data_IF_881877666344
#
_entry.id   IF_881877666344
#
_cell.length_a   1.000
_cell.length_b   1.000
_cell.length_c   1.000
_cell.angle_alpha   90.00
_cell.angle_beta   90.00
_cell.angle_gamma   90.00
#
_symmetry.space_group_name_H-M   'P 1'
#
loop_
_entity.id
_entity.type
_entity.pdbx_description
1 polymer ?
#
# COMPACT_ATOMS: atom_id res chain seq x y z
N UNK A 1 4.31 5.42 -21.43
CA UNK A 1 5.32 6.24 -21.50
C UNK A 1 5.83 7.33 -20.16
N UNK A 2 6.72 7.95 -20.56
CA UNK A 2 7.32 8.17 -19.45
C UNK A 2 7.26 10.13 -19.61
N UNK A 3 6.97 10.62 -18.58
CA UNK A 3 6.29 12.31 -18.65
C UNK A 3 7.09 12.76 -17.48
N UNK A 4 7.80 13.90 -17.85
CA UNK A 4 8.33 15.13 -16.82
C UNK A 4 6.67 15.51 -15.98
N UNK A 5 6.82 15.93 -14.99
CA UNK A 5 5.60 16.72 -14.43
C UNK A 5 6.01 17.43 -12.92
N UNK A 6 5.24 18.10 -12.86
CA UNK A 6 5.54 19.00 -11.92
C UNK A 6 5.20 18.54 -10.59
N UNK A 7 5.95 18.77 -9.07
CA UNK A 7 5.90 17.58 -8.25
C UNK A 7 4.47 18.05 -7.01
N UNK A 8 4.20 19.35 -7.68
CA UNK A 8 3.02 20.41 -6.68
C UNK A 8 1.76 19.55 -7.60
N UNK A 9 1.70 19.06 -8.45
CA UNK A 9 0.72 18.40 -9.33
C UNK A 9 0.43 16.74 -8.74
N UNK A 10 1.28 16.59 -7.88
CA UNK A 10 1.19 14.74 -7.59
C UNK A 10 0.39 15.26 -6.39
N UNK A 11 -0.89 14.31 -5.64
CA UNK A 11 -1.51 13.98 -4.90
C UNK A 11 -1.34 12.71 -3.83
N UNK A 12 -1.07 12.69 -2.76
CA UNK A 12 -1.13 11.31 -2.18
C UNK A 12 -2.14 10.47 -2.05
N UNK A 13 -1.94 8.96 -2.11
CA UNK A 13 -2.71 7.94 -2.00
C UNK A 13 -4.32 8.25 -1.28
N UNK A 14 -5.63 8.62 -1.65
CA UNK A 14 -6.48 8.86 -0.49
C UNK A 14 -6.49 7.79 0.42
N UNK A 15 -6.04 7.60 1.87
CA UNK A 15 -6.30 6.17 3.04
C UNK A 15 -5.34 5.14 2.87
N UNK A 16 -4.25 5.53 2.32
CA UNK A 16 -2.91 4.48 1.72
C UNK A 16 -2.71 3.74 3.07
N UNK A 17 -2.81 2.27 3.09
CA UNK A 17 -2.86 1.51 4.47
C UNK A 17 -1.21 1.58 4.92
N UNK A 18 -0.33 1.47 3.94
CA UNK A 18 1.14 1.16 4.79
C UNK A 18 1.27 2.61 5.26
N UNK A 19 2.10 2.82 6.04
CA UNK A 19 2.67 3.78 6.89
C UNK A 19 3.94 4.15 6.42
N UNK A 20 4.35 5.58 6.11
CA UNK A 20 5.78 6.29 5.61
C UNK A 20 6.67 5.59 6.54
N UNK A 21 7.57 4.92 6.10
CA UNK A 21 8.91 4.83 6.69
C UNK A 21 10.18 6.02 6.91
N UNK A 22 9.84 6.55 8.40
CA UNK A 22 10.57 7.64 8.51
C UNK A 22 11.98 7.41 9.01
N UNK A 23 12.81 7.73 9.23
CA UNK A 23 14.44 7.41 9.48
C UNK A 23 15.38 7.19 8.92
N UNK A 24 16.07 6.14 9.31
CA UNK A 24 17.67 6.18 7.99
C UNK A 24 16.90 5.61 6.84
N UNK A 25 16.31 4.89 6.90
CA UNK A 25 15.69 4.55 5.48
C UNK A 25 15.45 5.34 4.91
N UNK A 26 14.84 6.58 4.90
CA UNK A 26 14.05 7.28 4.41
C UNK A 26 15.41 8.44 4.00
N UNK A 27 16.67 8.84 4.58
CA UNK A 27 17.66 9.49 4.83
C UNK A 27 18.85 9.19 3.37
N UNK A 28 18.44 7.51 3.67
CA UNK A 28 19.52 6.72 2.77
C UNK A 28 18.68 6.84 1.30
N UNK A 29 17.38 6.67 1.30
CA UNK A 29 16.74 7.37 -0.14
C UNK A 29 16.86 8.55 -0.86
N UNK A 30 16.62 9.38 0.18
CA UNK A 30 17.14 11.02 0.34
C UNK A 30 18.43 10.88 -0.88
N UNK A 31 19.71 10.76 0.14
CA UNK A 31 21.18 10.47 -0.48
C UNK A 31 21.21 9.89 -1.62
N UNK A 32 20.53 8.97 -2.34
CA UNK A 32 20.44 8.07 -2.95
C UNK A 32 20.48 8.78 -4.35
N UNK A 33 18.72 9.77 -4.18
CA UNK A 33 18.36 10.49 -5.53
C UNK A 33 18.94 11.42 -5.63
N UNK A 34 19.67 11.77 -4.45
CA UNK A 34 20.95 13.41 -4.67
C UNK A 34 21.80 13.13 -5.56
N UNK A 35 22.34 11.64 -5.11
CA UNK A 35 23.49 11.19 -6.28
C UNK A 35 23.52 10.81 -7.37
N UNK A 36 22.10 10.11 -7.70
CA UNK A 36 21.55 9.21 -9.07
C UNK A 36 20.80 9.45 -9.62
N UNK A 37 20.04 10.60 -9.20
CA UNK A 37 18.75 11.06 -9.58
C UNK A 37 17.59 10.14 -8.93
N UNK A 38 16.54 10.23 -9.77
CA UNK A 38 15.45 9.30 -9.69
C UNK A 38 15.60 8.23 -11.04
N UNK A 39 16.05 7.09 -10.87
CA UNK A 39 16.33 6.24 -11.58
C UNK A 39 14.80 5.60 -12.12
N UNK A 40 14.36 5.05 -11.42
CA UNK A 40 12.71 4.96 -11.46
C UNK A 40 11.64 5.94 -11.29
N UNK A 41 10.84 6.14 -12.29
CA UNK A 41 9.70 7.34 -12.36
C UNK A 41 8.64 6.70 -11.46
N UNK A 42 7.72 7.67 -10.68
CA UNK A 42 6.76 7.27 -10.30
C UNK A 42 6.01 7.00 -10.80
N UNK A 43 4.42 6.20 -10.08
CA UNK A 43 3.63 5.45 -10.76
C UNK A 43 2.46 6.17 -10.54
N UNK A 44 1.53 7.18 -11.25
CA UNK A 44 0.45 7.74 -11.03
C UNK A 44 -0.74 7.40 -11.89
N UNK A 45 -2.19 8.06 -12.00
CA UNK A 45 -2.83 8.21 -12.12
C UNK A 45 -3.32 9.23 -12.03
N UNK A 46 -4.49 9.63 -13.37
CA UNK A 46 -5.33 11.21 -13.84
C UNK A 46 -5.97 10.84 -12.72
N UNK A 47 -6.18 12.27 -11.86
CA UNK A 47 -6.89 12.73 -11.01
C UNK A 47 -7.56 13.87 -11.64
N UNK A 48 -8.79 14.07 -10.66
CA UNK A 48 -9.73 15.63 -11.02
C UNK A 48 -8.36 17.12 -11.10
N UNK A 49 -9.14 17.69 -11.52
CA UNK A 49 -8.50 19.54 -11.49
C UNK A 49 -6.94 19.27 -12.24
N UNK A 50 -6.84 18.08 -12.78
CA UNK A 50 -5.01 18.14 -13.80
C UNK A 50 -4.17 17.60 -12.99
N UNK A 51 -4.90 17.10 -11.21
CA UNK A 51 -3.60 16.48 -10.60
C UNK A 51 -3.23 15.28 -11.07
N UNK A 52 -2.29 14.35 -10.99
CA UNK A 52 -2.10 13.11 -10.52
C UNK A 52 -1.99 12.59 -9.47
N UNK A 53 -2.77 11.59 -8.84
CA UNK A 53 -3.13 10.97 -7.75
C UNK A 53 -1.54 9.19 -7.90
N UNK A 54 -0.79 9.30 -6.88
CA UNK A 54 0.56 8.46 -6.70
C UNK A 54 -0.10 7.09 -6.12
N UNK A 55 0.26 5.81 -6.97
CA UNK A 55 0.16 4.66 -7.14
C UNK A 55 1.34 4.10 -6.51
N UNK A 56 2.57 4.49 -6.68
CA UNK A 56 3.67 3.84 -6.22
C UNK A 56 4.92 4.88 -6.61
N UNK A 57 5.58 4.80 -5.13
CA UNK A 57 6.90 6.09 -5.17
C UNK A 57 6.46 7.09 -4.22
N UNK A 58 5.60 7.16 -3.13
CA UNK A 58 5.32 7.94 -2.18
C UNK A 58 6.43 8.72 -1.39
N UNK A 59 7.15 7.64 -1.09
CA UNK A 59 8.50 7.88 -0.37
C UNK A 59 10.07 8.45 -1.18
N UNK A 60 9.81 7.97 -2.57
CA UNK A 60 10.63 9.27 -3.74
C UNK A 60 10.13 10.05 -3.91
N UNK A 61 8.69 10.82 -3.97
CA UNK A 61 8.28 11.81 -4.39
C UNK A 61 8.87 12.81 -2.63
N UNK A 62 8.27 11.94 -1.42
CA UNK A 62 8.89 12.66 -0.41
C UNK A 62 10.31 13.28 -0.65
N UNK A 63 11.60 12.73 -0.72
CA UNK A 63 12.77 12.44 -1.31
C UNK A 63 12.97 13.66 -1.97
N UNK A 64 12.53 13.25 -3.11
CA UNK A 64 12.98 14.88 -3.85
C UNK A 64 12.38 15.95 -3.53
N UNK A 65 11.13 16.24 -2.76
CA UNK A 65 10.35 17.55 -1.81
C UNK A 65 11.73 17.82 -1.04
N UNK A 66 11.74 17.22 -0.40
CA UNK A 66 12.88 17.08 0.75
C UNK A 66 14.37 17.90 0.12
N UNK A 67 14.81 17.51 -1.19
CA UNK A 67 16.13 17.86 -2.04
C UNK A 67 15.85 19.44 -3.28
N UNK A 68 14.30 19.45 -2.82
CA UNK A 68 13.57 21.25 -3.55
C UNK A 68 13.36 20.53 -5.28
N UNK A 69 13.65 19.53 -5.49
CA UNK A 69 13.14 19.14 -6.86
C UNK A 69 11.72 19.32 -7.43
N UNK A 70 11.30 20.29 -8.60
CA UNK A 70 10.46 20.50 -8.83
C UNK A 70 9.65 19.40 -9.92
N UNK A 71 10.33 18.85 -10.81
CA UNK A 71 10.01 18.24 -11.89
C UNK A 71 10.36 16.70 -11.60
N UNK A 72 9.69 15.68 -12.10
CA UNK A 72 10.26 14.29 -11.91
C UNK A 72 9.43 13.33 -12.77
N UNK A 73 10.60 12.59 -13.25
CA UNK A 73 9.64 11.68 -14.20
C UNK A 73 8.61 10.66 -13.85
N UNK A 74 7.11 10.87 -14.17
CA UNK A 74 6.14 9.82 -13.91
C UNK A 74 5.98 8.59 -15.08
N UNK A 75 5.17 7.83 -14.89
CA UNK A 75 4.05 6.65 -15.70
C UNK A 75 2.82 7.01 -15.13
N UNK A 76 2.49 7.45 -16.27
CA UNK A 76 0.55 7.78 -15.75
C UNK A 76 0.11 6.76 -16.51
N UNK A 77 -0.74 6.07 -16.00
CA UNK A 77 -1.36 4.60 -16.09
C UNK A 77 -3.03 4.91 -16.09
N UNK A 78 -3.58 4.47 -16.64
CA UNK A 78 -5.36 4.85 -16.85
C UNK A 78 -5.54 4.04 -16.44
N UNK A 79 -6.20 4.17 -15.04
CA UNK A 79 -6.50 3.11 -13.96
C UNK A 79 -7.75 3.96 -12.90
N UNK A 80 -9.07 3.12 -12.67
CA UNK A 80 -9.70 3.26 -12.58
C UNK A 80 -9.70 2.99 -10.80
N UNK A 81 -10.25 3.98 -9.89
CA UNK A 81 -9.72 3.38 -8.29
C UNK A 81 -9.66 2.36 -7.79
N UNK A 82 -10.56 0.97 -8.36
CA UNK A 82 -10.63 -0.40 -7.59
C UNK A 82 -8.86 -0.65 -8.23
N UNK A 83 -8.98 -0.23 -9.78
CA UNK A 83 -7.52 -0.84 -10.14
C UNK A 83 -6.67 -0.19 -9.56
N UNK A 84 -6.16 1.09 -9.22
CA UNK A 84 -5.24 1.72 -8.81
C UNK A 84 -5.02 0.87 -7.19
N UNK A 85 -6.12 0.90 -6.76
CA UNK A 85 -6.15 0.21 -5.01
C UNK A 85 -5.35 -1.32 -5.05
N UNK A 86 -5.97 -1.56 -6.21
CA UNK A 86 -5.41 -3.16 -5.96
C UNK A 86 -3.77 -3.23 -6.46
N UNK A 87 -3.37 -2.36 -7.92
CA UNK A 87 -1.90 -2.09 -8.13
C UNK A 87 -1.50 -1.61 -6.98
N UNK A 88 -1.91 -0.78 -6.05
CA UNK A 88 -1.08 -0.05 -4.96
C UNK A 88 -0.33 -1.47 -3.70
N UNK A 89 -1.91 -2.18 -3.49
CA UNK A 89 -1.47 -2.96 -2.83
C UNK A 89 -0.39 -4.11 -2.93
N UNK A 90 -0.59 -4.58 -4.22
CA UNK A 90 0.47 -5.75 -5.17
C UNK A 90 1.77 -5.04 -5.18
N UNK A 91 1.87 -3.65 -5.14
CA UNK A 91 3.30 -3.35 -5.53
C UNK A 91 3.85 -3.26 -3.83
N UNK A 92 3.12 -3.19 -2.82
CA UNK A 92 3.34 -3.07 -1.30
C UNK A 92 3.58 -4.13 -0.44
N UNK A 93 2.64 -5.43 -0.99
CA UNK A 93 2.49 -6.25 0.03
C UNK A 93 3.50 -7.23 0.23
N UNK A 94 4.27 -6.98 -0.88
CA UNK A 94 5.88 -8.08 -0.30
C UNK A 94 6.85 -7.30 -0.16
N UNK A 95 6.62 -6.08 0.57
CA UNK A 95 8.04 -5.32 1.89
C UNK A 95 8.15 -6.43 2.54
N UNK A 96 9.43 -6.10 2.95
CA UNK A 96 10.02 -6.58 4.27
C UNK A 96 9.23 -5.63 5.33
N UNK A 97 9.44 -6.48 6.30
CA UNK A 97 8.68 -5.68 7.49
C UNK A 97 7.42 -4.83 8.02
N UNK A 98 6.14 -5.14 6.83
CA UNK A 98 5.34 -5.01 7.18
C UNK A 98 4.19 -4.88 8.58
N UNK A 99 3.45 -4.36 8.87
CA UNK A 99 2.95 -4.78 10.18
C UNK A 99 1.83 -5.40 10.17
N UNK A 100 1.32 -6.29 10.91
CA UNK A 100 0.17 -7.19 10.72
C UNK A 100 -1.15 -6.07 10.19
N UNK A 101 -1.23 -4.98 11.02
CA UNK A 101 -2.31 -3.42 11.00
C UNK A 101 -2.22 -3.60 9.45
N UNK A 102 -1.07 -3.06 8.66
CA UNK A 102 -1.11 -2.66 7.34
C UNK A 102 -1.48 -3.81 6.72
N UNK A 103 -1.11 -4.85 6.66
CA UNK A 103 -1.74 -6.05 5.89
C UNK A 103 -2.93 -6.41 5.71
N UNK A 104 -3.58 -6.32 7.21
CA UNK A 104 -5.26 -6.14 7.32
C UNK A 104 -5.89 -5.17 6.53
N UNK A 105 -5.52 -3.45 6.58
CA UNK A 105 -6.16 -2.57 6.00
C UNK A 105 -5.61 -3.06 4.54
N UNK A 106 -4.79 -3.29 4.11
CA UNK A 106 -4.14 -3.38 2.88
C UNK A 106 -5.24 -4.55 1.97
N UNK A 107 -5.23 -5.80 2.94
CA UNK A 107 -6.13 -6.71 2.17
C UNK A 107 -7.65 -6.25 2.11
N UNK A 108 -8.33 -5.91 3.14
CA UNK A 108 -9.54 -5.00 3.55
C UNK A 108 -9.86 -4.09 2.19
N UNK A 109 -8.93 -3.37 1.79
CA UNK A 109 -8.88 -2.44 0.95
C UNK A 109 -9.25 -2.99 -0.60
N UNK A 110 -7.89 -3.86 -1.20
CA UNK A 110 -7.68 -4.77 -2.17
C UNK A 110 -9.17 -6.19 -2.76
N UNK A 111 -10.04 -6.61 -1.25
CA UNK A 111 -11.09 -7.22 -0.97
C UNK A 111 -12.22 -6.21 -1.57
N UNK A 112 -12.53 -5.18 -0.89
CA UNK A 112 -13.51 -4.11 -2.02
C UNK A 112 -13.41 -4.07 -2.91
N UNK A 113 -12.54 -3.43 -3.58
CA UNK A 113 -11.84 -2.93 -4.68
C UNK A 113 -12.29 -3.98 -5.60
N UNK A 114 -11.62 -5.50 -5.55
CA UNK A 114 -12.08 -6.68 -6.05
C UNK A 114 -13.68 -6.70 -6.31
N UNK A 115 -14.36 -6.85 -5.14
CA UNK A 115 -15.90 -7.14 -5.22
C UNK A 115 -16.75 -5.99 -6.01
N UNK A 116 -16.43 -4.75 -6.08
CA UNK A 116 -17.06 -3.27 -7.09
C UNK A 116 -16.61 -4.11 -8.34
N UNK A 117 -15.66 -4.84 -9.36
CA UNK A 117 -15.09 -5.40 -10.11
C UNK A 117 -16.29 -6.63 -10.33
N UNK A 118 -16.97 -6.99 -9.45
CA UNK A 118 -17.35 -8.96 -9.57
C UNK A 118 -16.97 -9.70 -9.87
N UNK A 119 -15.32 -9.49 -8.77
CA UNK A 119 -14.55 -10.22 -8.93
C UNK A 119 -14.11 -10.50 -7.62
N UNK A 120 -13.79 -12.29 -7.45
CA UNK A 120 -13.78 -12.32 -5.69
C UNK A 120 -11.81 -12.43 -5.50
N UNK A 121 -11.72 -12.33 -4.19
CA UNK A 121 -10.06 -12.58 -3.65
C UNK A 121 -9.20 -13.55 -4.28
N UNK A 122 -10.36 -15.11 -4.36
CA UNK A 122 -9.57 -16.81 -4.35
C UNK A 122 -9.76 -16.44 -5.88
N UNK A 123 -10.64 -16.26 -6.75
CA UNK A 123 -10.56 -16.16 -7.99
C UNK A 123 -9.22 -14.88 -8.87
N UNK A 124 -8.67 -14.05 -8.14
CA UNK A 124 -7.05 -13.48 -8.42
C UNK A 124 -6.42 -14.28 -8.36
N UNK A 125 -6.52 -14.77 -6.91
CA UNK A 125 -5.44 -15.91 -6.22
C UNK A 125 -4.90 -16.91 -7.19
N UNK A 126 -6.20 -17.72 -7.68
CA UNK A 126 -6.17 -18.73 -8.70
C UNK A 126 -5.38 -18.76 -10.24
N UNK A 127 -5.44 -17.26 -10.47
CA UNK A 127 -4.88 -16.78 -12.34
C UNK A 127 -3.45 -16.69 -11.83
N UNK A 128 -2.93 -16.75 -10.79
CA UNK A 128 -1.35 -16.47 -10.46
C UNK A 128 -0.84 -17.71 -9.90
N UNK A 129 -1.25 -19.14 -10.55
CA UNK A 129 -0.74 -20.35 -10.32
C UNK A 129 0.58 -20.62 -11.26
N UNK A 130 0.94 -20.21 -12.00
CA UNK A 130 2.14 -19.90 -13.10
C UNK A 130 3.59 -19.23 -12.09
N UNK A 131 2.89 -19.27 -11.09
CA UNK A 131 4.39 -17.94 -10.78
C UNK A 131 4.43 -18.43 -9.39
N UNK A 132 4.67 -19.44 -8.99
CA UNK A 132 5.08 -19.95 -7.30
C UNK A 132 6.10 -19.14 -6.86
N UNK A 133 5.41 -18.14 -5.75
CA UNK A 133 5.89 -17.70 -4.73
C UNK A 133 5.07 -16.57 -4.12
N UNK A 134 4.41 -16.95 -2.86
CA UNK A 134 4.05 -16.27 -2.08
C UNK A 134 2.64 -15.24 -2.23
N UNK A 135 1.89 -16.07 -2.44
CA UNK A 135 0.34 -16.11 -2.40
C UNK A 135 -0.16 -16.71 -1.23
N UNK A 136 -0.67 -15.55 0.01
CA UNK A 136 -0.93 -16.32 0.71
C UNK A 136 -2.18 -16.74 0.65
N UNK A 137 -2.93 -17.33 1.22
CA UNK A 137 -4.08 -18.51 1.43
C UNK A 137 -5.28 -18.16 1.25
N UNK A 138 -6.20 -17.55 1.02
CA UNK A 138 -7.71 -16.59 1.11
C UNK A 138 -8.19 -17.15 2.42
N UNK A 139 -7.85 -17.95 2.89
CA UNK A 139 -8.11 -18.29 4.15
C UNK A 139 -7.09 -17.25 5.57
N UNK A 140 -6.47 -17.32 5.14
CA UNK A 140 -5.25 -16.27 5.10
C UNK A 140 -5.59 -14.81 5.46
N UNK A 141 -6.14 -14.49 4.07
CA UNK A 141 -6.45 -13.40 3.77
C UNK A 141 -7.49 -12.67 4.79
N UNK A 142 -8.42 -13.45 4.47
CA UNK A 142 -9.72 -13.48 5.77
C UNK A 142 -9.24 -13.10 7.18
N UNK A 143 -8.47 -14.06 7.17
CA UNK A 143 -7.73 -13.51 8.95
C UNK A 143 -7.28 -12.53 9.05
N UNK A 144 -6.21 -11.60 8.04
CA UNK A 144 -5.77 -10.55 8.29
C UNK A 144 -6.94 -9.48 8.16
N UNK A 145 -7.84 -9.68 7.31
CA UNK A 145 -9.14 -8.77 7.36
C UNK A 145 -9.64 -8.81 8.68
N UNK A 146 -9.79 -9.69 9.66
CA UNK A 146 -10.45 -9.69 10.76
C UNK A 146 -9.83 -8.97 11.92
N UNK A 147 -8.48 -8.76 11.55
CA UNK A 147 -7.90 -7.64 12.71
C UNK A 147 -8.43 -6.39 12.63
N UNK A 148 -8.85 -5.87 11.40
CA UNK A 148 -9.65 -4.60 11.08
C UNK A 148 -10.80 -4.08 12.15
N UNK A 149 -11.32 -4.99 12.49
CA UNK A 149 -12.23 -5.33 13.73
C UNK A 149 -11.75 -5.18 15.05
N UNK A 150 -10.77 -5.25 15.85
CA UNK A 150 -9.92 -4.89 16.89
C UNK A 150 -9.82 -3.39 16.99
N UNK A 151 -9.92 -3.24 18.12
CA UNK A 151 -10.18 -1.71 18.65
C UNK A 151 -8.39 -1.20 18.54
N UNK A 152 -8.68 -0.01 18.21
CA UNK A 152 -7.30 0.41 17.96
C UNK A 152 -5.74 0.43 18.95
N UNK A 153 -6.29 0.27 20.11
CA UNK A 153 -5.62 -0.36 21.15
C UNK A 153 -4.72 -1.77 21.25
N UNK A 154 -5.92 -2.80 20.79
CA UNK A 154 -5.29 -4.19 20.56
C UNK A 154 -4.11 -4.78 19.23
N UNK A 155 -4.72 -3.60 18.55
CA UNK A 155 -4.30 -3.65 17.27
C UNK A 155 -2.80 -3.33 17.45
N UNK A 156 -2.96 -2.04 17.81
CA UNK A 156 -1.02 -2.03 18.17
C UNK A 156 -0.15 -2.68 19.00
N UNK A 157 -1.27 -3.40 19.65
CA UNK A 157 -0.56 -4.71 20.92
C UNK A 157 0.10 -5.74 19.46
N UNK A 158 -0.85 -5.73 18.73
CA UNK A 158 -0.36 -6.76 17.75
C UNK A 158 0.63 -6.35 17.01
N UNK A 159 0.72 -5.44 16.35
CA UNK A 159 1.96 -4.25 15.40
C UNK A 159 2.77 -4.78 16.76
N UNK A 160 3.24 -4.11 17.81
CA UNK A 160 3.98 -4.62 18.83
C UNK A 160 4.62 -5.75 19.05
N UNK A 161 3.91 -6.99 18.14
CA UNK A 161 4.16 -8.28 18.66
C UNK A 161 4.02 -9.12 20.31
N UNK A 162 3.29 -7.82 20.89
CA UNK A 162 2.94 -8.25 22.63
C UNK A 162 1.88 -9.30 22.43
N UNK A 163 0.86 -8.93 21.24
CA UNK A 163 -0.50 -10.08 20.69
C UNK A 163 -0.04 -10.90 20.04
N UNK A 164 0.35 -12.03 19.63
CA UNK A 164 0.61 -13.20 18.83
C UNK A 164 -1.02 -13.11 17.68
N UNK A 165 -0.48 -13.05 16.77
CA UNK A 165 -1.63 -13.19 15.67
C UNK A 165 -2.56 -14.06 15.73
N UNK A 166 -2.64 -15.29 15.98
CA UNK A 166 -3.79 -16.11 16.07
C UNK A 166 -4.99 -15.31 17.03
N UNK A 167 -3.91 -15.56 18.27
CA UNK A 167 -4.96 -14.38 19.41
C UNK A 167 -5.86 -13.52 19.22
N UNK A 168 -4.93 -12.66 18.15
CA UNK A 168 -5.86 -11.15 17.92
C UNK A 168 -6.92 -11.77 17.33
N UNK A 169 -7.21 -12.42 15.79
CA UNK A 169 -8.12 -13.27 15.41
C UNK A 169 -9.15 -13.50 15.80
N UNK A 170 -8.93 -14.34 17.25
CA UNK A 170 -9.73 -15.06 17.69
C UNK A 170 -10.56 -13.30 18.49
N UNK A 171 -9.54 -12.91 19.54
CA UNK A 171 -10.19 -11.66 20.09
C UNK A 171 -11.01 -10.39 19.18
N UNK A 172 -10.64 -10.72 17.65
CA UNK A 172 -11.90 -9.86 16.96
C UNK A 172 -13.19 -10.59 16.45
N UNK A 173 -13.46 -11.75 17.38
CA UNK A 173 -14.52 -12.01 17.46
C UNK A 173 -15.85 -11.88 18.62
N UNK A 174 -14.95 -10.75 19.68
CA UNK A 174 -15.76 -10.32 20.86
C UNK A 174 -16.05 -9.45 20.29
N UNK A 175 -17.36 -8.53 21.16
CA UNK A 175 -17.95 -7.35 21.24
C UNK A 175 -17.23 -6.18 22.13
N UNK A 176 -16.72 -5.07 21.81
CA UNK A 176 -16.86 -4.47 22.33
C UNK A 176 -17.15 -4.37 23.86
N UNK A 177 -17.83 -4.78 24.62
CA UNK A 177 -18.54 -4.96 26.03
C UNK A 177 -17.83 -6.56 26.38
N UNK A 178 -17.12 -7.47 25.93
CA UNK A 178 -16.62 -8.56 26.07
C UNK A 178 -15.17 -8.39 26.16
#
# INVERSE_FOLDING_TARGET
MIQIIDIDSLVPFENHPFKERSGIEQQELTESIKENGLLEPIIVRSFPAGKYEIISGHRRVEACKELGITSIPVTIKELTKDEAIVQMVDSNIHREHILPSEKAFAYKMKSEALKHQGKTYGQVVHKSRDNISDTESGRNVQRYIRLTYLIPELLKLVDEERIAFTPAVELSYLSEYE
#
